data_IF_710452990827
#
_entry.id   IF_710452990827
#
_cell.length_a   1.000
_cell.length_b   1.000
_cell.length_c   1.000
_cell.angle_alpha   90.00
_cell.angle_beta   90.00
_cell.angle_gamma   90.00
#
_symmetry.space_group_name_H-M   'P 1'
#
loop_
_entity.id
_entity.type
_entity.pdbx_description
1 polymer ?
#
# COMPACT_ATOMS: atom_id res chain seq x y z
N UNK A 1 -0.89 -13.35 -5.22
CA UNK A 1 -1.30 -13.73 -3.92
C UNK A 1 -2.88 -13.82 -3.99
N UNK A 2 -3.68 -12.84 -4.69
CA UNK A 2 -4.88 -12.82 -4.68
C UNK A 2 -6.08 -13.60 -5.15
N UNK A 3 -4.84 -14.14 -6.23
CA UNK A 3 -5.34 -15.39 -7.41
C UNK A 3 -5.65 -16.49 -6.38
N UNK A 4 -5.79 -16.16 -4.97
CA UNK A 4 -5.75 -18.42 -4.51
C UNK A 4 -6.92 -17.72 -3.66
N UNK A 5 -7.70 -16.61 -3.47
CA UNK A 5 -8.93 -16.15 -2.67
C UNK A 5 -10.13 -15.00 -3.38
N UNK A 6 -10.93 -15.19 -3.38
CA UNK A 6 -12.09 -14.19 -4.44
C UNK A 6 -12.28 -12.86 -2.33
N UNK A 7 -11.82 -12.97 -1.47
CA UNK A 7 -11.83 -12.58 -0.53
C UNK A 7 -10.77 -10.96 -0.87
N UNK A 8 -10.91 -9.80 -0.02
CA UNK A 8 -10.11 -8.79 -0.22
C UNK A 8 -9.26 -9.26 0.28
N UNK A 9 -7.70 -8.26 -0.37
CA UNK A 9 -6.51 -8.52 0.25
C UNK A 9 -6.02 -7.62 1.00
N UNK A 10 -5.83 -7.19 2.17
CA UNK A 10 -4.67 -6.28 2.77
C UNK A 10 -2.84 -6.74 2.81
N UNK A 11 -2.44 -5.44 2.01
CA UNK A 11 -0.76 -5.65 2.06
C UNK A 11 -0.50 -5.04 3.59
N UNK A 12 0.45 -6.19 4.25
CA UNK A 12 0.94 -5.97 5.50
C UNK A 12 2.03 -5.34 5.97
N UNK A 13 2.66 -5.34 5.09
CA UNK A 13 4.04 -5.17 5.43
C UNK A 13 5.40 -4.99 3.77
N UNK A 14 6.71 -4.53 4.35
CA UNK A 14 7.20 -3.94 3.29
C UNK A 14 7.02 -2.67 2.07
N UNK A 15 5.99 -1.71 2.81
CA UNK A 15 6.19 -0.36 2.46
C UNK A 15 7.36 0.56 3.03
N UNK A 16 7.94 1.17 2.26
CA UNK A 16 9.37 1.72 2.85
C UNK A 16 9.45 3.42 2.09
N UNK A 17 8.60 3.13 1.10
CA UNK A 17 8.76 4.27 -0.19
C UNK A 17 7.26 4.68 -0.65
N UNK A 18 7.27 5.53 -1.27
CA UNK A 18 6.06 6.42 -1.73
C UNK A 18 5.75 5.56 -3.33
N UNK A 19 6.96 4.64 -3.83
CA UNK A 19 6.71 3.83 -5.27
C UNK A 19 6.05 2.14 -4.39
N UNK A 20 6.33 1.84 -3.26
CA UNK A 20 5.88 0.97 -3.27
C UNK A 20 4.23 1.01 -2.94
N UNK A 21 3.88 2.09 -2.53
CA UNK A 21 2.61 2.74 -2.71
C UNK A 21 1.64 2.58 -3.78
N UNK A 22 2.17 3.24 -4.62
CA UNK A 22 1.69 3.34 -5.87
C UNK A 22 2.56 1.76 -6.79
N UNK A 23 3.25 0.61 -6.40
CA UNK A 23 2.99 -0.57 -7.17
C UNK A 23 1.80 -1.37 -6.35
N UNK A 24 1.43 -0.56 -5.08
CA UNK A 24 0.71 -1.55 -4.49
C UNK A 24 -1.06 -1.15 -5.12
N UNK A 25 -1.11 0.37 -5.23
CA UNK A 25 -2.46 0.72 -6.48
C UNK A 25 -2.73 -0.11 -7.14
N UNK A 26 -1.57 -0.43 -8.34
CA UNK A 26 -1.76 -0.77 -8.90
C UNK A 26 -2.50 -2.46 -9.23
N UNK A 27 -2.22 -3.12 -7.93
CA UNK A 27 -2.68 -4.45 -7.62
C UNK A 27 -4.16 -4.35 -6.79
N UNK A 28 -4.84 -3.21 -7.08
CA UNK A 28 -6.15 -2.64 -6.77
C UNK A 28 -7.22 -3.80 -7.59
N UNK A 29 -6.97 -3.42 -8.99
CA UNK A 29 -7.59 -4.25 -9.87
C UNK A 29 -7.56 -5.99 -9.41
N UNK A 30 -6.51 -6.81 -9.14
CA UNK A 30 -6.45 -7.70 -8.52
C UNK A 30 -7.07 -8.18 -6.99
N UNK A 31 -7.22 -7.44 -6.00
CA UNK A 31 -8.35 -7.64 -4.94
C UNK A 31 -7.63 -7.43 -4.06
N UNK A 32 -6.70 -6.38 -4.20
CA UNK A 32 -5.68 -5.72 -3.40
C UNK A 32 -6.61 -4.44 -2.46
N UNK A 33 -6.94 -4.24 -1.21
CA UNK A 33 -8.04 -3.21 -0.98
C UNK A 33 -7.85 -2.02 -0.59
N UNK A 34 -6.19 -2.59 0.37
CA UNK A 34 -5.15 -1.43 1.23
C UNK A 34 -3.97 -1.76 1.64
N UNK A 35 -3.47 -1.22 2.17
CA UNK A 35 -2.11 -1.40 2.62
C UNK A 35 -1.74 -1.25 4.11
N UNK A 36 -0.78 -2.23 5.21
CA UNK A 36 -0.70 -1.32 6.45
C UNK A 36 0.71 -0.73 6.36
N UNK A 37 0.81 0.06 6.65
CA UNK A 37 1.98 1.13 6.31
C UNK A 37 2.72 1.22 8.36
N UNK A 38 3.65 1.02 8.90
CA UNK A 38 4.55 1.21 9.91
C UNK A 38 5.80 1.93 9.83
N UNK A 39 6.78 1.29 10.18
CA UNK A 39 7.99 2.18 10.49
C UNK A 39 7.88 2.76 9.45
N UNK A 40 7.83 3.15 7.82
CA UNK A 40 8.32 4.17 7.31
C UNK A 40 7.50 5.45 7.96
N UNK A 41 6.61 5.94 7.96
CA UNK A 41 5.72 6.87 8.77
C UNK A 41 6.51 7.02 10.03
N UNK A 42 6.47 6.55 10.95
CA UNK A 42 7.55 6.54 12.43
C UNK A 42 8.90 7.15 11.96
N UNK A 43 9.86 6.65 10.68
CA UNK A 43 11.29 6.82 10.60
C UNK A 43 11.03 8.40 9.51
N UNK A 44 10.20 8.74 9.23
CA UNK A 44 9.98 10.26 8.44
C UNK A 44 10.42 9.58 6.95
N UNK A 45 10.25 8.46 6.44
CA UNK A 45 10.84 7.92 4.78
C UNK A 45 9.58 8.98 4.44
N UNK A 46 8.77 8.92 4.25
CA UNK A 46 7.09 10.44 3.80
C UNK A 46 6.65 10.45 5.07
N UNK A 47 5.33 11.46 4.63
CA UNK A 47 4.62 11.69 5.53
C UNK A 47 3.15 11.04 5.12
N UNK A 48 2.62 11.06 6.23
CA UNK A 48 1.16 10.74 5.95
C UNK A 48 0.22 11.41 4.67
N UNK A 49 0.29 12.28 4.40
CA UNK A 49 -0.20 13.12 3.75
C UNK A 49 0.56 12.92 2.06
N UNK A 50 1.81 13.10 1.73
CA UNK A 50 2.43 12.07 0.81
C UNK A 50 2.17 10.92 0.02
N UNK A 51 1.50 10.03 1.45
CA UNK A 51 0.90 8.77 1.28
C UNK A 51 0.30 8.71 0.54
N UNK A 52 -1.19 9.79 1.29
CA UNK A 52 -2.46 9.86 0.73
C UNK A 52 -3.03 10.12 -0.98
N UNK A 53 -1.55 11.32 -1.21
CA UNK A 53 -1.95 11.25 -2.11
C UNK A 53 -1.31 10.91 -3.49
N UNK A 54 -0.31 9.78 -3.16
CA UNK A 54 -0.22 8.91 -3.93
C UNK A 54 -1.04 7.26 -4.15
N UNK A 55 -1.54 7.67 -2.93
CA UNK A 55 -2.69 6.14 -2.44
C UNK A 55 -3.90 6.90 -3.30
N UNK A 56 -4.06 7.83 -3.56
CA UNK A 56 -5.34 8.70 -4.44
C UNK A 56 -5.11 8.87 -5.39
N UNK A 57 -4.19 8.98 -6.39
CA UNK A 57 -4.31 9.55 -7.37
C UNK A 57 -4.48 7.76 -8.77
#
# INVERSE_FOLDING_TARGET
MTSRTPKPVVASGGVSSLDDIAALRELVPLGVEGAIVGRALYAGAFTLAEALDVAAG
#
